data_IF_854189122742
#
_entry.id   IF_854189122742
#
_cell.length_a   1.000
_cell.length_b   1.000
_cell.length_c   1.000
_cell.angle_alpha   90.00
_cell.angle_beta   90.00
_cell.angle_gamma   90.00
#
_symmetry.space_group_name_H-M   'P 1'
#
loop_
_entity.id
_entity.type
_entity.pdbx_description
1 polymer ?
#
# COMPACT_ATOMS: atom_id res chain seq x y z
N UNK A 1 -12.38 0.53 9.11
CA UNK A 1 -10.90 1.33 9.51
C UNK A 1 -11.26 2.58 9.98
N UNK A 2 -10.73 2.96 11.40
CA UNK A 2 -10.84 3.90 12.06
C UNK A 2 -10.12 5.43 11.91
N UNK A 3 -10.38 5.88 10.92
CA UNK A 3 -9.51 6.61 9.50
C UNK A 3 -8.74 8.20 10.31
N UNK A 4 -8.97 8.40 11.17
CA UNK A 4 -8.69 9.66 12.35
C UNK A 4 -7.27 9.73 12.39
N UNK A 5 -6.39 8.65 12.49
CA UNK A 5 -5.20 8.76 12.59
C UNK A 5 -4.05 8.73 11.43
N UNK A 6 -5.03 8.57 10.33
CA UNK A 6 -4.37 8.45 8.83
C UNK A 6 -4.15 10.09 8.20
N UNK A 7 -4.72 10.94 8.43
CA UNK A 7 -4.81 12.48 8.12
C UNK A 7 -3.92 13.14 8.55
N UNK A 8 -2.79 13.58 7.60
CA UNK A 8 -1.75 14.70 8.06
C UNK A 8 -2.32 16.04 8.09
N UNK A 9 -3.85 16.23 6.93
CA UNK A 9 -4.39 17.18 6.48
C UNK A 9 -5.60 16.88 5.56
N UNK A 10 -6.48 17.84 5.54
CA UNK A 10 -7.47 17.44 4.23
C UNK A 10 -7.41 16.73 3.18
N UNK A 11 -6.40 16.74 2.84
CA UNK A 11 -6.09 16.11 1.47
C UNK A 11 -4.72 14.80 1.34
N UNK A 12 -3.95 14.72 2.60
CA UNK A 12 -3.04 13.89 2.56
C UNK A 12 -3.52 12.76 3.42
N UNK A 13 -3.34 11.46 2.95
CA UNK A 13 -3.65 10.39 3.61
C UNK A 13 -2.29 9.20 4.30
N UNK A 14 -1.80 9.24 5.22
CA UNK A 14 -0.50 8.37 5.67
C UNK A 14 -1.03 7.03 6.13
N UNK A 15 -0.42 6.14 5.44
CA UNK A 15 -1.07 4.84 5.63
C UNK A 15 0.24 3.72 5.50
N UNK A 16 0.46 2.54 6.18
CA UNK A 16 1.26 1.17 5.83
C UNK A 16 1.09 1.02 4.34
N UNK A 17 2.35 0.93 3.75
CA UNK A 17 2.65 0.23 2.38
C UNK A 17 1.78 -1.06 2.20
N UNK A 18 0.89 -1.77 3.26
CA UNK A 18 -0.09 -2.75 3.19
C UNK A 18 -1.10 -1.98 3.94
N UNK A 19 -2.46 -3.58 3.48
CA UNK A 19 -3.59 -2.77 4.11
C UNK A 19 -3.66 -3.49 5.61
N UNK A 20 -4.25 -2.65 6.66
CA UNK A 20 -4.40 -2.68 8.14
C UNK A 20 -5.75 -2.59 8.58
N UNK A 21 -6.33 -3.08 9.19
CA UNK A 21 -7.61 -2.69 9.56
C UNK A 21 -8.18 -3.11 10.98
N UNK A 22 -9.26 -2.94 11.59
CA UNK A 22 -9.68 -3.50 13.10
C UNK A 22 -10.39 -4.21 12.86
N UNK A 23 -10.86 -4.88 11.49
CA UNK A 23 -12.05 -5.39 11.21
C UNK A 23 -11.25 -6.71 10.00
N UNK A 24 -11.83 -7.77 9.77
CA UNK A 24 -11.64 -8.74 8.61
C UNK A 24 -11.97 -7.90 7.27
N UNK A 25 -11.13 -8.23 6.44
CA UNK A 25 -10.98 -7.77 5.21
C UNK A 25 -10.60 -8.66 3.87
N UNK A 26 -11.08 -8.63 2.74
CA UNK A 26 -10.67 -9.69 1.70
C UNK A 26 -9.34 -10.10 1.44
N UNK A 27 -8.35 -8.73 1.90
CA UNK A 27 -7.12 -8.86 1.69
C UNK A 27 -6.10 -9.51 2.87
N UNK A 28 -6.59 -9.64 3.51
CA UNK A 28 -6.23 -9.88 4.76
C UNK A 28 -5.42 -11.45 4.75
N UNK A 29 -4.01 -11.33 5.47
CA UNK A 29 -3.18 -12.76 5.52
C UNK A 29 -3.29 -13.39 6.92
N UNK A 30 -3.73 -14.15 7.22
CA UNK A 30 -3.64 -14.82 9.07
C UNK A 30 -2.32 -14.69 9.11
N UNK A 31 -2.31 -13.52 10.77
CA UNK A 31 -1.09 -13.72 11.70
C UNK A 31 -0.85 -14.95 11.90
N UNK A 32 -0.56 -16.26 12.07
CA UNK A 32 -0.37 -17.55 12.32
C UNK A 32 0.73 -17.98 10.94
N UNK A 33 0.45 -17.23 10.01
CA UNK A 33 1.10 -17.42 9.13
C UNK A 33 2.36 -17.09 8.76
N UNK A 34 3.55 -16.92 8.28
CA UNK A 34 5.16 -16.35 8.43
C UNK A 34 5.06 -15.15 7.95
N UNK A 35 4.20 -15.16 6.76
CA UNK A 35 3.54 -13.93 5.98
C UNK A 35 3.24 -12.76 6.58
N UNK A 36 2.38 -13.47 7.87
CA UNK A 36 1.37 -12.30 8.68
C UNK A 36 2.03 -11.96 9.68
N UNK A 37 3.40 -13.06 10.35
CA UNK A 37 3.89 -12.63 11.23
C UNK A 37 4.89 -11.39 10.80
N UNK A 38 5.57 -11.28 9.22
CA UNK A 38 6.20 -10.14 8.80
C UNK A 38 5.54 -8.56 8.77
N UNK A 39 3.73 -8.85 8.32
CA UNK A 39 3.05 -7.50 8.61
C UNK A 39 3.05 -7.25 10.15
N UNK A 40 2.54 -8.12 10.77
CA UNK A 40 2.54 -7.72 12.10
C UNK A 40 3.32 -7.48 12.61
N UNK A 41 5.04 -7.69 12.59
CA UNK A 41 6.17 -7.48 13.02
C UNK A 41 6.77 -5.90 12.87
N UNK A 42 6.32 -5.57 11.70
CA UNK A 42 6.67 -3.94 10.81
C UNK A 42 5.55 -3.25 10.92
N UNK A 43 4.64 -3.60 12.38
CA UNK A 43 3.36 -2.44 12.08
C UNK A 43 3.38 -1.77 14.02
N UNK A 44 3.31 -0.64 13.68
CA UNK A 44 3.66 -0.26 15.54
C UNK A 44 2.14 0.50 15.90
N UNK A 45 1.03 -0.10 15.00
CA UNK A 45 -0.24 0.45 15.53
C UNK A 45 -1.08 -0.71 16.07
N UNK A 46 -2.10 0.01 16.00
CA UNK A 46 -3.14 -0.96 17.06
C UNK A 46 -3.92 -2.09 16.52
N UNK A 47 -3.81 -1.71 15.01
CA UNK A 47 -4.16 -3.04 14.55
C UNK A 47 -4.37 -4.12 14.32
N UNK A 48 -5.35 -5.13 14.13
CA UNK A 48 -5.36 -6.49 14.43
C UNK A 48 -5.34 -7.57 13.73
N UNK A 49 -5.60 -6.61 12.02
CA UNK A 49 -5.61 -7.63 10.69
C UNK A 49 -4.46 -6.78 9.80
N UNK A 50 -3.88 -8.04 9.80
CA UNK A 50 -3.15 -6.83 8.12
C UNK A 50 -3.15 -7.92 6.85
N UNK A 51 -2.90 -7.14 5.86
CA UNK A 51 -2.58 -8.30 4.46
C UNK A 51 -2.35 -7.14 3.30
N UNK A 52 -2.19 -7.53 2.09
CA UNK A 52 -1.75 -6.72 1.19
C UNK A 52 -2.59 -5.61 0.93
N UNK A 53 -1.52 -4.78 0.28
CA UNK A 53 -2.61 -3.25 -0.35
C UNK A 53 -3.76 -3.58 -1.03
N UNK A 54 -4.70 -3.66 -0.70
CA UNK A 54 -5.83 -3.78 -0.88
C UNK A 54 -6.45 -2.10 -1.97
N UNK A 55 -6.26 -2.24 -3.23
CA UNK A 55 -6.61 -0.65 -3.81
C UNK A 55 -8.01 -0.55 -4.58
N UNK A 56 -8.82 -0.89 -4.58
CA UNK A 56 -10.22 -0.90 -4.16
C UNK A 56 -10.76 -0.55 -3.42
N UNK A 57 -10.11 -0.90 -1.57
CA UNK A 57 -10.71 -0.06 -0.74
C UNK A 57 -9.57 1.52 -0.47
N UNK A 58 -8.97 1.23 -1.10
CA UNK A 58 -7.74 2.14 -0.95
C UNK A 58 -9.12 3.71 -2.30
N UNK A 59 -8.72 3.54 -2.86
CA UNK A 59 -9.38 3.86 -4.43
C UNK A 59 -11.18 4.60 -3.49
N UNK A 60 -11.66 3.79 -3.00
CA UNK A 60 -12.64 4.11 -2.22
C UNK A 60 -12.48 5.55 -1.31
N UNK A 61 -11.94 4.72 -0.26
CA UNK A 61 -11.02 6.41 1.14
C UNK A 61 -10.61 7.20 0.32
N UNK A 62 -9.80 7.32 -1.20
CA UNK A 62 -9.12 8.84 -1.60
C UNK A 62 -10.48 9.23 -1.90
N UNK A 63 -11.42 8.63 -3.00
CA UNK A 63 -12.31 9.44 -3.38
C UNK A 63 -13.68 10.38 -2.63
N UNK A 64 -13.90 9.07 -1.14
CA UNK A 64 -14.85 9.79 -0.12
C UNK A 64 -14.05 11.00 0.52
N UNK A 65 -12.77 11.18 0.52
CA UNK A 65 -12.41 12.02 1.50
C UNK A 65 -11.19 13.04 0.69
N UNK A 66 -11.36 13.19 -0.81
CA UNK A 66 -10.82 14.00 -1.78
C UNK A 66 -9.31 14.26 -1.95
N UNK A 67 -8.58 12.78 -1.45
CA UNK A 67 -7.23 12.80 -1.05
C UNK A 67 -6.43 13.28 -2.68
N UNK A 68 -5.18 13.77 -2.44
CA UNK A 68 -4.20 14.01 -3.40
C UNK A 68 -3.16 13.56 -3.75
N UNK A 69 -2.63 13.47 -2.43
CA UNK A 69 -1.66 12.79 -1.74
C UNK A 69 -1.37 11.77 -0.79
N UNK A 70 -0.73 10.52 -1.05
CA UNK A 70 -0.34 9.48 -0.08
C UNK A 70 1.44 9.73 0.12
N UNK A 71 1.39 9.19 1.57
CA UNK A 71 2.32 8.92 2.21
C UNK A 71 2.46 7.70 3.03
N UNK A 72 3.19 6.49 2.27
CA UNK A 72 3.49 5.24 2.80
C UNK A 72 4.44 5.21 3.49
N UNK A 73 3.84 4.60 4.80
CA UNK A 73 5.43 4.04 5.63
C UNK A 73 5.26 2.25 5.62
N UNK A 74 6.56 1.86 6.77
CA UNK A 74 7.14 0.75 6.48
C UNK A 74 7.04 0.09 5.27
N UNK A 75 7.60 0.59 3.97
CA UNK A 75 7.83 0.13 2.78
C UNK A 75 8.90 -1.29 2.71
N UNK A 76 9.59 -1.50 3.88
CA UNK A 76 10.66 -2.28 3.94
C UNK A 76 9.72 -3.55 4.44
N UNK A 77 8.86 -3.25 5.32
CA UNK A 77 7.80 -4.17 5.59
C UNK A 77 7.31 -5.17 3.89
N UNK A 78 6.83 -4.29 3.15
CA UNK A 78 6.34 -4.89 1.47
C UNK A 78 7.43 -5.76 1.19
N UNK A 79 8.62 -5.46 1.17
CA UNK A 79 10.38 -5.71 0.65
C UNK A 79 10.39 -7.21 1.56
N UNK A 80 10.29 -7.80 2.93
CA UNK A 80 10.57 -8.22 3.72
C UNK A 80 9.26 -9.62 3.01
N UNK A 81 7.67 -8.73 3.09
CA UNK A 81 6.94 -9.74 3.05
C UNK A 81 6.90 -10.31 1.18
N UNK A 82 7.50 -9.98 0.29
CA UNK A 82 8.25 -10.18 -1.01
C UNK A 82 9.07 -11.20 -1.04
N UNK A 83 9.74 -11.18 -0.26
CA UNK A 83 11.18 -12.53 -0.61
C UNK A 83 9.75 -13.67 0.62
N UNK A 84 8.91 -13.67 1.59
CA UNK A 84 8.21 -14.67 2.10
C UNK A 84 7.57 -15.15 0.77
N UNK A 85 7.18 -14.27 0.14
CA UNK A 85 5.77 -14.87 -0.73
C UNK A 85 6.38 -14.99 -2.25
N UNK A 86 7.48 -14.98 -2.07
CA UNK A 86 8.08 -15.34 -3.89
C UNK A 86 7.73 -13.64 -4.40
N UNK A 87 6.78 -12.44 -3.81
CA UNK A 87 6.48 -11.69 -4.58
C UNK A 87 5.62 -10.67 -4.17
N UNK A 88 6.07 -9.76 -4.69
CA UNK A 88 5.17 -8.45 -4.47
C UNK A 88 3.70 -8.56 -4.68
N UNK A 89 2.50 -8.37 -4.26
CA UNK A 89 1.48 -8.42 -4.93
C UNK A 89 0.07 -6.92 -4.30
N UNK A 90 -0.70 -6.87 -5.09
CA UNK A 90 -1.71 -5.87 -4.76
C UNK A 90 -2.99 -6.08 -5.30
N UNK A 91 -3.94 -6.11 -4.43
CA UNK A 91 -5.40 -6.37 -4.29
C UNK A 91 -6.23 -5.04 -6.16
N UNK A 92 -6.47 -5.70 -7.01
CA UNK A 92 -6.75 -4.05 -7.66
C UNK A 92 -8.45 -4.54 -8.14
N UNK A 93 -8.93 -5.64 -8.07
CA UNK A 93 -10.26 -5.81 -8.31
C UNK A 93 -11.06 -6.93 -7.57
N UNK A 94 -11.90 -7.52 -7.50
CA UNK A 94 -12.39 -8.30 -6.46
C UNK A 94 -13.26 -9.19 -7.31
N UNK A 95 -13.59 -10.89 -7.50
CA UNK A 95 -14.50 -11.41 -7.69
C UNK A 95 -15.73 -11.71 -7.20
N UNK A 96 -16.61 -11.15 -6.82
CA UNK A 96 -17.96 -11.03 -6.13
C UNK A 96 -18.91 -11.87 -7.30
N UNK A 97 -19.78 -13.02 -6.67
CA UNK A 97 -20.54 -14.20 -6.93
C UNK A 97 -20.01 -14.29 -8.66
N UNK A 98 -20.47 -13.70 -9.70
CA UNK A 98 -19.82 -13.99 -11.20
C UNK A 98 -19.32 -12.97 -11.71
N UNK A 99 -19.24 -11.72 -11.17
CA UNK A 99 -18.16 -10.61 -11.67
C UNK A 99 -17.16 -9.98 -11.65
N UNK A 100 -16.80 -9.78 -11.81
CA UNK A 100 -15.15 -8.89 -11.70
C UNK A 100 -16.05 -7.34 -11.39
N UNK A 101 -15.13 -6.84 -10.14
CA UNK A 101 -15.86 -5.44 -9.74
C UNK A 101 -14.40 -4.60 -8.96
N UNK A 102 -14.46 -3.34 -9.02
CA UNK A 102 -13.51 -2.30 -8.54
C UNK A 102 -14.23 -1.61 -7.76
N UNK A 103 -14.86 -1.83 -6.74
CA UNK A 103 -15.99 -1.02 -6.33
C UNK A 103 -16.11 -2.15 -5.03
N UNK A 104 -16.46 -1.78 -3.30
CA UNK A 104 -16.82 -2.30 -2.37
C UNK A 104 -18.15 -2.27 -1.88
N UNK A 105 -18.27 -3.74 -2.12
CA UNK A 105 -20.12 -3.57 -2.09
C UNK A 105 -20.69 -3.29 -0.58
N UNK A 106 -21.60 -2.65 -0.09
CA UNK A 106 -22.29 -1.64 0.97
C UNK A 106 -22.12 -3.13 1.94
N UNK A 107 -22.38 -4.20 1.84
CA UNK A 107 -23.16 -5.27 2.84
C UNK A 107 -22.20 -6.42 2.62
N UNK A 108 -21.44 -6.94 1.61
CA UNK A 108 -20.90 -8.16 1.80
C UNK A 108 -19.25 -7.97 1.33
N UNK A 109 -18.48 -7.17 1.79
CA UNK A 109 -17.29 -7.22 1.87
C UNK A 109 -16.52 -8.74 1.65
N UNK A 110 -16.59 -9.15 2.74
CA UNK A 110 -15.99 -10.63 3.12
C UNK A 110 -16.19 -11.52 2.03
N UNK A 111 -17.95 -11.33 1.02
CA UNK A 111 -17.61 -12.43 0.23
C UNK A 111 -17.01 -12.17 -1.29
N UNK A 112 -16.11 -10.91 -0.93
CA UNK A 112 -15.45 -10.92 -2.31
C UNK A 112 -14.01 -11.72 -2.19
N UNK A 113 -13.56 -12.20 -3.23
CA UNK A 113 -11.93 -12.71 -3.71
C UNK A 113 -11.57 -11.75 -4.19
N UNK A 114 -10.39 -11.43 -3.27
CA UNK A 114 -9.21 -10.83 -4.16
C UNK A 114 -8.75 -10.90 -5.37
N UNK A 115 -8.64 -10.43 -6.51
CA UNK A 115 -7.56 -10.49 -7.69
C UNK A 115 -6.21 -9.69 -7.43
N UNK A 116 -5.24 -10.28 -7.55
CA UNK A 116 -3.97 -9.64 -7.97
C UNK A 116 -3.20 -9.35 -8.78
N UNK A 117 -2.88 -8.89 -8.53
CA UNK A 117 -1.43 -7.99 -9.82
C UNK A 117 -0.08 -7.88 -9.34
N UNK A 118 0.46 -8.64 -10.04
CA UNK A 118 2.37 -8.56 -9.25
C UNK A 118 2.64 -7.61 -9.59
N UNK A 119 3.10 -6.54 -8.57
CA UNK A 119 3.98 -5.57 -9.02
C UNK A 119 5.23 -5.40 -8.68
N UNK A 120 6.61 -6.82 -7.97
CA UNK A 120 7.72 -6.94 -8.23
C UNK A 120 7.42 -8.47 -8.23
N UNK A 121 8.76 -8.98 -8.92
CA UNK A 121 9.00 -10.63 -8.13
C UNK A 121 10.04 -10.89 -7.36
N UNK A 122 9.78 -11.27 -6.24
CA UNK A 122 10.63 -10.79 -4.97
C UNK A 122 10.42 -10.24 -4.51
N UNK A 123 11.09 -10.07 -2.56
CA UNK A 123 11.19 -8.96 -2.47
C UNK A 123 12.82 -8.00 -2.45
N UNK A 124 12.28 -7.13 -1.79
CA UNK A 124 13.84 -6.08 -1.34
C UNK A 124 14.01 -5.67 0.33
N UNK A 125 15.11 -5.47 0.19
CA UNK A 125 15.64 -5.69 1.82
C UNK A 125 16.61 -4.21 1.94
N UNK A 126 16.16 -3.26 2.79
CA UNK A 126 16.71 -2.40 2.95
C UNK A 126 16.53 -2.27 4.44
N UNK A 127 18.04 -1.32 5.17
CA UNK A 127 17.71 -0.66 6.55
C UNK A 127 17.41 0.53 6.82
N UNK A 128 16.12 1.20 7.04
CA UNK A 128 15.47 2.05 7.30
C UNK A 128 16.74 3.64 7.39
N UNK A 129 17.88 3.03 8.14
CA UNK A 129 18.52 3.91 8.55
C UNK A 129 19.95 3.90 7.73
N UNK A 130 20.04 2.91 6.88
CA UNK A 130 21.07 3.21 5.93
C UNK A 130 20.45 3.54 4.51
N UNK A 131 19.59 4.00 3.94
CA UNK A 131 19.12 4.12 2.63
C UNK A 131 20.21 4.99 1.70
N UNK A 132 20.93 4.88 1.34
CA UNK A 132 21.35 5.84 0.35
C UNK A 132 20.59 5.90 -1.18
N UNK A 133 19.82 4.67 -1.31
CA UNK A 133 18.73 4.86 -2.85
C UNK A 133 18.04 3.83 -2.45
N UNK A 134 16.29 4.27 -2.98
CA UNK A 134 15.54 2.94 -2.71
C UNK A 134 15.90 2.27 -3.88
N UNK A 135 15.72 0.76 -3.74
CA UNK A 135 15.58 -0.38 -4.49
C UNK A 135 14.85 -0.08 -6.03
N UNK A 136 14.88 -0.26 -6.68
CA UNK A 136 14.59 0.01 -8.33
C UNK A 136 13.01 -0.99 -7.92
N UNK A 137 12.38 -1.84 -7.31
CA UNK A 137 11.53 -2.51 -6.96
C UNK A 137 10.48 -1.96 -6.27
N UNK A 138 10.88 -1.19 -4.88
CA UNK A 138 10.46 -0.33 -4.35
C UNK A 138 9.92 1.01 -4.88
N UNK A 139 11.05 1.40 -5.43
CA UNK A 139 10.21 2.76 -6.80
C UNK A 139 9.14 2.05 -7.65
N UNK A 140 9.15 0.83 -8.31
CA UNK A 140 8.49 0.56 -9.31
C UNK A 140 6.93 0.10 -8.12
N UNK A 141 6.82 0.05 -6.80
CA UNK A 141 5.57 0.19 -6.08
C UNK A 141 5.32 1.08 -5.99
N UNK A 142 5.85 2.07 -5.64
CA UNK A 142 5.16 3.29 -5.54
C UNK A 142 4.96 4.11 -6.80
N UNK A 143 5.18 3.96 -7.63
CA UNK A 143 5.19 3.97 -9.71
C UNK A 143 4.10 3.20 -9.63
N UNK A 144 3.77 2.02 -8.90
CA UNK A 144 2.35 1.38 -8.98
C UNK A 144 1.26 1.92 -8.24
N UNK A 145 1.23 2.18 -7.14
CA UNK A 145 0.00 2.70 -6.18
C UNK A 145 -0.07 4.19 -7.03
N UNK A 146 1.02 5.02 -7.54
CA UNK A 146 0.72 6.55 -8.42
C UNK A 146 -0.31 6.35 -9.33
N UNK A 147 -0.06 5.47 -9.74
CA UNK A 147 -0.54 4.99 -11.47
C UNK A 147 -2.34 4.23 -10.67
N UNK A 148 -2.55 3.36 -10.39
CA UNK A 148 -3.60 2.74 -9.47
C UNK A 148 -4.70 3.78 -9.07
N UNK A 149 -4.21 4.49 -8.31
CA UNK A 149 -4.89 5.64 -7.46
C UNK A 149 -5.31 6.92 -8.02
N UNK A 150 -4.40 7.36 -9.02
CA UNK A 150 -4.24 8.51 -9.69
C UNK A 150 -4.43 10.00 -8.85
N UNK A 151 -3.83 9.52 -7.80
CA UNK A 151 -2.84 10.75 -7.10
C UNK A 151 -2.12 11.47 -7.10
N UNK A 152 -2.15 13.09 -6.97
CA UNK A 152 -0.85 13.66 -7.22
C UNK A 152 0.45 12.95 -7.19
N UNK A 153 0.55 12.90 -5.81
CA UNK A 153 1.93 12.26 -5.27
C UNK A 153 1.98 11.34 -4.46
N UNK A 154 2.80 10.33 -4.43
CA UNK A 154 3.02 8.97 -3.69
C UNK A 154 4.10 9.34 -2.66
N UNK A 155 4.22 9.57 -1.77
CA UNK A 155 5.69 9.13 -1.08
C UNK A 155 6.39 8.62 0.11
N UNK A 156 7.26 7.98 0.04
CA UNK A 156 7.85 7.11 1.40
C UNK A 156 8.78 8.31 1.26
N UNK A 157 8.72 8.52 2.94
CA UNK A 157 9.80 9.19 3.84
C UNK A 157 10.25 8.20 4.83
N UNK A 158 11.54 7.69 4.73
CA UNK A 158 12.01 7.29 6.54
C UNK A 158 12.75 8.28 6.69
N UNK A 159 13.84 8.35 8.01
CA UNK A 159 14.80 9.13 8.56
C UNK A 159 15.13 10.50 8.19
N UNK A 160 15.81 9.90 7.24
CA UNK A 160 17.04 10.97 6.00
C UNK A 160 16.74 10.95 4.90
N UNK A 161 15.62 9.97 4.39
CA UNK A 161 15.39 9.96 2.69
C UNK A 161 13.76 10.51 2.44
N UNK A 162 13.53 11.18 1.76
CA UNK A 162 12.31 11.01 0.97
C UNK A 162 11.90 10.89 -0.45
N UNK A 163 11.42 9.49 -1.27
CA UNK A 163 10.95 9.37 -2.35
C UNK A 163 9.83 9.92 -2.87
N UNK A 164 9.06 10.64 -3.78
CA UNK A 164 8.14 11.22 -4.16
C UNK A 164 7.90 10.15 -5.58
N UNK A 165 6.86 9.95 -5.75
CA UNK A 165 6.33 9.65 -7.32
C UNK A 165 5.78 10.69 -7.60
N UNK A 166 5.48 10.94 -8.97
CA UNK A 166 4.06 11.80 -9.61
C UNK A 166 4.10 12.25 -10.91
N UNK A 167 3.28 12.71 -11.63
CA UNK A 167 2.97 13.17 -12.44
C UNK A 167 3.74 14.30 -12.84
N UNK A 168 4.63 14.01 -14.21
CA UNK A 168 5.06 15.48 -15.01
C UNK A 168 3.94 15.91 -15.51
N UNK A 169 4.26 17.07 -16.52
CA UNK A 169 3.34 17.71 -17.39
C UNK A 169 2.79 16.93 -18.41
N UNK A 170 3.51 16.22 -18.85
CA UNK A 170 3.04 14.83 -19.76
C UNK A 170 1.95 14.27 -19.39
N UNK A 171 2.32 13.89 -18.25
CA UNK A 171 1.49 12.69 -17.04
C UNK A 171 2.18 11.41 -17.48
N UNK A 172 3.43 11.44 -17.04
CA UNK A 172 4.35 10.63 -16.93
C UNK A 172 5.15 10.52 -15.75
N UNK A 173 4.70 9.04 -14.81
CA UNK A 173 5.43 8.94 -13.61
C UNK A 173 6.78 9.45 -14.05
N UNK A 174 7.22 10.15 -12.57
CA UNK A 174 8.38 10.85 -12.26
C UNK A 174 8.79 10.47 -10.70
N UNK A 175 10.06 10.42 -10.61
CA UNK A 175 10.48 10.09 -9.04
C UNK A 175 11.30 11.86 -8.63
N UNK A 176 10.87 12.36 -7.28
CA UNK A 176 12.05 13.08 -7.02
C UNK A 176 12.42 12.55 -5.50
N UNK A 177 13.73 12.89 -5.42
CA UNK A 177 14.51 12.57 -4.06
C UNK A 177 14.55 13.22 -2.98
N UNK A 178 14.49 13.52 -1.98
CA UNK A 178 15.38 14.56 -0.55
C UNK A 178 15.67 13.77 0.36
N UNK A 179 17.21 14.05 0.63
CA UNK A 179 17.56 14.13 1.65
C UNK A 179 17.66 15.05 3.06
N UNK A 180 17.46 14.44 4.53
CA UNK A 180 17.58 15.36 5.42
C UNK A 180 18.43 15.52 5.65
#
# INVERSE_FOLDING_TARGET
>A
MNTDNFFANKSTLILPAFWVDDKHFPTEVPIETTLGQVFFEGYDGAANHFGWMDLVQLNLLIKKNNITRLILQNLDTIGRAGFVYGNIIVCNSYKYKQNIIRYVPENDLLSCKPLYSTVSFGGWDFEEDSVEELPLSAMNYLRYILVATKVKEVTYSCNHVSVTAFFDERGLPRFKEKYY
#
